data_IF_426259504951
#
_entry.id   IF_426259504951
#
_cell.length_a   1.000
_cell.length_b   1.000
_cell.length_c   1.000
_cell.angle_alpha   90.00
_cell.angle_beta   90.00
_cell.angle_gamma   90.00
#
_symmetry.space_group_name_H-M   'P 1'
#
loop_
_entity.id
_entity.type
_entity.pdbx_description
1 polymer ?
#
# COMPACT_ATOMS: atom_id res chain seq x y z
N UNK A 1 14.22 16.36 22.20
CA UNK A 1 13.70 15.44 22.83
C UNK A 1 12.68 14.59 22.40
N UNK A 2 13.39 13.85 21.43
CA UNK A 2 12.74 12.44 20.89
C UNK A 2 13.20 11.21 21.10
N UNK A 3 13.53 10.89 22.61
CA UNK A 3 14.19 9.86 22.64
C UNK A 3 13.63 8.12 22.34
N UNK A 4 11.81 8.44 22.51
CA UNK A 4 10.95 7.09 22.41
C UNK A 4 10.65 6.39 21.29
N UNK A 5 11.39 6.73 19.90
CA UNK A 5 10.36 6.68 18.61
C UNK A 5 11.87 5.30 18.27
N UNK A 6 12.86 5.13 18.86
CA UNK A 6 13.98 4.92 18.16
C UNK A 6 13.85 3.40 19.02
N UNK A 7 13.92 3.11 20.08
CA UNK A 7 13.84 1.80 21.34
C UNK A 7 13.17 0.76 20.48
N UNK A 8 11.90 1.11 19.94
CA UNK A 8 11.17 0.03 19.58
C UNK A 8 11.41 -0.23 18.41
N UNK A 9 11.77 0.59 17.16
CA UNK A 9 11.90 0.38 15.54
C UNK A 9 13.62 -0.72 15.98
N UNK A 10 14.22 -0.30 16.99
CA UNK A 10 15.64 -0.92 17.13
C UNK A 10 15.47 -2.48 17.09
N UNK A 11 14.38 -2.88 18.26
CA UNK A 11 13.82 -4.20 18.68
C UNK A 11 13.22 -4.80 17.27
N UNK A 12 12.90 -4.58 16.17
CA UNK A 12 12.39 -5.13 14.33
C UNK A 12 13.90 -5.33 13.58
N UNK A 13 14.29 -3.96 13.82
CA UNK A 13 15.65 -4.30 12.63
C UNK A 13 16.78 -5.24 13.31
N UNK A 14 16.98 -5.72 14.77
CA UNK A 14 18.20 -6.65 15.29
C UNK A 14 17.60 -7.85 15.28
N UNK A 15 16.60 -8.06 14.93
CA UNK A 15 16.25 -9.83 15.35
C UNK A 15 17.07 -10.67 13.81
N UNK A 16 17.79 -11.73 14.51
CA UNK A 16 18.23 -12.77 13.78
C UNK A 16 17.36 -13.21 12.60
N UNK A 17 17.36 -13.26 11.03
CA UNK A 17 16.88 -13.62 10.53
C UNK A 17 16.18 -15.35 10.27
N UNK A 18 17.44 -15.73 11.54
CA UNK A 18 17.32 -17.77 11.65
C UNK A 18 16.68 -17.80 13.09
N UNK A 19 16.04 -16.49 13.72
CA UNK A 19 14.80 -17.01 14.61
C UNK A 19 13.53 -16.84 14.54
N UNK A 20 13.20 -15.82 13.31
CA UNK A 20 11.92 -16.33 13.07
C UNK A 20 11.08 -17.57 12.50
N UNK A 21 10.36 -18.13 13.95
CA UNK A 21 9.57 -18.62 13.23
C UNK A 21 8.75 -18.81 12.05
N UNK A 22 9.37 -19.66 10.91
CA UNK A 22 8.43 -19.92 9.64
C UNK A 22 7.07 -19.88 9.85
N UNK A 23 6.23 -19.26 9.42
CA UNK A 23 4.95 -19.68 9.14
C UNK A 23 3.95 -19.94 10.76
N UNK A 24 4.01 -19.49 11.58
CA UNK A 24 2.96 -19.88 12.11
C UNK A 24 1.81 -18.64 12.75
N UNK A 25 1.58 -17.38 12.47
CA UNK A 25 0.40 -16.81 11.75
C UNK A 25 1.04 -15.46 11.01
N UNK A 26 0.82 -15.10 9.90
CA UNK A 26 0.73 -14.02 9.83
C UNK A 26 -0.59 -12.84 10.46
N UNK A 27 -0.01 -11.87 11.46
CA UNK A 27 -1.68 -11.04 11.67
C UNK A 27 -2.36 -10.46 10.78
N UNK A 28 -3.51 -11.08 10.26
CA UNK A 28 -4.26 -11.00 9.01
C UNK A 28 -4.97 -12.20 8.58
N UNK A 29 -3.89 -13.69 8.99
CA UNK A 29 -4.25 -15.02 8.46
C UNK A 29 -5.17 -15.59 9.73
N UNK A 30 -5.20 -15.23 10.76
CA UNK A 30 -6.00 -15.47 11.78
C UNK A 30 -8.05 -15.73 11.43
N UNK A 31 -8.62 -16.35 12.23
CA UNK A 31 -9.88 -16.59 12.04
C UNK A 31 -10.30 -14.98 12.04
N UNK A 32 -10.00 -14.02 12.55
CA UNK A 32 -10.81 -12.86 12.82
C UNK A 32 -9.91 -11.78 11.69
N UNK A 33 -9.29 -12.10 10.92
CA UNK A 33 -8.66 -11.63 10.20
C UNK A 33 -8.09 -10.51 10.13
N UNK A 34 -8.40 -9.33 9.21
CA UNK A 34 -8.04 -7.85 9.92
C UNK A 34 -8.33 -7.34 11.17
N UNK A 35 -9.43 -8.08 11.84
CA UNK A 35 -9.55 -7.59 13.54
C UNK A 35 -8.41 -7.72 13.89
N UNK A 36 -7.69 -8.41 13.70
CA UNK A 36 -6.49 -9.14 14.89
C UNK A 36 -5.43 -8.31 14.70
N UNK A 37 -5.49 -7.29 13.81
CA UNK A 37 -4.31 -6.83 13.13
C UNK A 37 -5.24 -5.33 13.57
N UNK A 38 -6.21 -4.79 13.86
CA UNK A 38 -6.99 -3.52 14.03
C UNK A 38 -6.64 -3.70 16.17
N UNK A 39 -6.65 -5.24 16.59
CA UNK A 39 -6.87 -4.80 17.94
C UNK A 39 -5.20 -4.81 18.63
N UNK A 40 -3.84 -5.24 17.54
CA UNK A 40 -2.54 -5.17 17.75
C UNK A 40 -2.03 -3.64 18.75
N UNK A 41 -1.51 -3.89 19.49
CA UNK A 41 -1.12 -2.79 20.80
C UNK A 41 0.10 -1.47 19.96
N UNK A 42 0.76 -1.83 18.62
CA UNK A 42 0.88 -0.90 17.80
C UNK A 42 -0.31 0.01 17.27
N UNK A 43 -1.42 -0.06 17.38
CA UNK A 43 -2.17 0.48 17.26
C UNK A 43 -3.16 1.37 17.96
N UNK A 44 -2.90 1.21 19.41
CA UNK A 44 -3.93 1.52 20.28
C UNK A 44 -3.63 2.88 20.24
N UNK A 45 -4.80 3.30 20.07
CA UNK A 45 -5.19 4.74 20.59
C UNK A 45 -5.88 5.70 18.61
N UNK A 46 -5.73 4.23 17.79
CA UNK A 46 -5.74 4.72 16.43
C UNK A 46 -7.23 4.47 16.34
N UNK A 47 -8.22 5.15 16.17
CA UNK A 47 -9.31 5.17 15.75
C UNK A 47 -9.78 5.02 14.36
N UNK A 48 -9.94 3.59 13.90
CA UNK A 48 -10.23 2.82 12.70
C UNK A 48 -11.25 4.05 11.65
N UNK A 49 -12.30 3.76 12.65
CA UNK A 49 -13.85 4.29 12.27
C UNK A 49 -13.30 5.76 11.55
N UNK A 50 -13.00 6.91 12.20
CA UNK A 50 -12.25 8.31 12.02
C UNK A 50 -11.54 7.97 10.56
N UNK A 51 -10.70 6.97 10.80
CA UNK A 51 -9.44 6.79 9.98
C UNK A 51 -10.24 6.47 8.06
N UNK A 52 -10.99 5.28 8.36
CA UNK A 52 -11.89 5.14 7.21
C UNK A 52 -12.99 6.23 6.84
N UNK A 53 -13.44 6.63 7.43
CA UNK A 53 -14.45 8.50 7.16
C UNK A 53 -13.00 9.47 6.89
N UNK A 54 -12.03 9.34 6.64
CA UNK A 54 -10.74 10.09 6.22
C UNK A 54 -11.15 11.15 7.28
N UNK A 55 -11.66 11.56 8.44
CA UNK A 55 -12.17 12.41 9.52
C UNK A 55 -10.45 12.71 10.23
N UNK A 56 -9.82 11.93 9.92
CA UNK A 56 -8.20 12.13 10.92
C UNK A 56 -7.40 12.78 10.00
N UNK A 57 -6.50 13.70 10.72
CA UNK A 57 -5.58 14.55 10.01
C UNK A 57 -4.60 13.62 9.61
N UNK A 58 -4.04 13.69 8.28
CA UNK A 58 -2.80 13.29 7.65
C UNK A 58 -1.34 13.65 8.22
N UNK A 59 -0.83 12.49 8.83
CA UNK A 59 0.41 13.58 9.30
C UNK A 59 1.48 13.85 8.28
N UNK A 60 1.35 13.18 7.14
CA UNK A 60 2.38 13.98 6.08
C UNK A 60 1.09 14.81 5.11
N UNK A 61 1.05 15.91 5.11
CA UNK A 61 0.28 16.45 3.99
C UNK A 61 0.87 16.86 2.65
N UNK A 62 0.52 16.36 1.88
CA UNK A 62 0.94 16.78 -0.06
C UNK A 62 0.92 17.86 -0.49
N UNK A 63 1.55 19.31 -0.63
CA UNK A 63 1.26 20.30 -1.33
C UNK A 63 1.22 19.66 -2.41
N UNK A 64 -0.11 19.74 -3.01
CA UNK A 64 -0.23 19.95 -4.18
C UNK A 64 -1.42 21.30 -4.88
N UNK A 65 -0.69 21.97 -6.04
CA UNK A 65 -0.83 23.36 -6.60
C UNK A 65 -2.11 23.18 -7.54
N UNK A 66 -2.34 21.98 -8.16
CA UNK A 66 -3.59 21.84 -9.07
C UNK A 66 -3.57 20.56 -9.54
N UNK A 67 -4.94 20.32 -10.31
CA UNK A 67 -5.20 19.07 -10.36
C UNK A 67 -3.98 18.87 -11.70
N UNK A 68 -3.78 19.48 -12.18
CA UNK A 68 -2.55 18.33 -13.22
C UNK A 68 -0.97 18.28 -12.72
N UNK A 69 -0.71 19.03 -11.39
CA UNK A 69 0.68 18.58 -10.52
C UNK A 69 1.52 17.22 -10.67
N UNK A 70 2.38 17.56 -10.98
CA UNK A 70 2.84 16.14 -10.99
C UNK A 70 4.23 16.06 -10.17
N UNK A 71 4.48 17.20 -9.50
CA UNK A 71 5.83 17.22 -8.89
C UNK A 71 6.28 16.63 -7.46
N UNK A 72 5.13 15.64 -7.23
CA UNK A 72 5.47 14.79 -5.93
C UNK A 72 5.28 13.27 -6.85
N UNK A 73 5.89 13.03 -7.87
CA UNK A 73 5.93 11.75 -8.84
C UNK A 73 7.61 12.17 -9.72
N UNK A 74 8.16 11.08 -9.87
CA UNK A 74 9.22 11.42 -10.38
C UNK A 74 9.20 11.21 -12.15
N UNK A 75 10.01 12.38 -12.27
CA UNK A 75 9.98 12.65 -13.87
C UNK A 75 10.95 11.21 -14.34
N UNK A 76 9.74 10.90 -15.23
CA UNK A 76 10.32 9.57 -16.22
C UNK A 76 10.87 10.22 -17.73
N UNK A 77 11.38 9.84 -18.66
CA UNK A 77 11.40 10.33 -20.02
C UNK A 77 10.38 9.38 -20.78
N UNK A 78 10.04 10.00 -22.00
CA UNK A 78 9.00 9.68 -22.28
C UNK A 78 9.58 7.91 -23.01
N UNK A 79 7.86 6.64 -22.55
CA UNK A 79 9.06 5.74 -23.57
C UNK A 79 9.20 5.59 -24.67
N UNK A 80 10.64 5.35 -24.79
CA UNK A 80 11.19 5.68 -26.48
C UNK A 80 10.69 4.14 -26.95
N UNK A 81 10.09 3.10 -26.65
CA UNK A 81 9.40 1.92 -26.48
C UNK A 81 8.13 2.22 -27.44
N UNK A 82 8.37 1.79 -28.74
CA UNK A 82 6.83 1.95 -29.45
C UNK A 82 5.85 0.68 -28.84
N UNK A 83 4.89 1.23 -28.86
CA UNK A 83 4.04 0.46 -27.77
C UNK A 83 4.32 -1.37 -28.69
N UNK A 84 4.02 -2.13 -27.53
CA UNK A 84 3.99 -3.79 -27.81
C UNK A 84 3.64 -4.03 -28.87
N UNK A 85 4.24 -5.38 -29.70
CA UNK A 85 3.60 -5.66 -30.57
C UNK A 85 2.27 -5.31 -30.73
N UNK A 86 2.17 -4.29 -31.92
CA UNK A 86 0.85 -4.45 -32.53
C UNK A 86 -0.20 -5.65 -32.70
N UNK A 87 -1.23 -5.14 -31.55
CA UNK A 87 -1.94 -6.25 -31.44
C UNK A 87 -2.93 -7.17 -32.34
N UNK A 88 -3.20 -8.13 -32.67
CA UNK A 88 -3.70 -8.58 -34.05
C UNK A 88 -5.65 -8.34 -33.49
N UNK A 89 -6.26 -7.35 -34.19
CA UNK A 89 -7.47 -6.88 -33.65
C UNK A 89 -8.50 -7.79 -34.06
N UNK A 90 -8.74 -8.75 -34.94
CA UNK A 90 -9.44 -10.57 -34.86
C UNK A 90 -9.07 -11.34 -34.16
N UNK A 91 -7.82 -11.63 -33.72
CA UNK A 91 -7.41 -12.44 -32.58
C UNK A 91 -7.30 -12.55 -30.97
N UNK A 92 -7.35 -11.02 -30.95
CA UNK A 92 -6.70 -10.44 -29.56
C UNK A 92 -8.02 -9.65 -28.79
N UNK A 93 -9.21 -9.56 -29.99
CA UNK A 93 -10.26 -8.81 -29.17
C UNK A 93 -11.21 -9.76 -28.64
N UNK A 94 -11.38 -10.71 -28.73
CA UNK A 94 -12.29 -11.87 -28.04
C UNK A 94 -11.93 -11.80 -26.77
N UNK A 95 -10.36 -11.65 -25.91
CA UNK A 95 -9.58 -11.78 -24.98
C UNK A 95 -10.04 -10.92 -24.04
N UNK A 96 -10.90 -9.31 -24.46
CA UNK A 96 -11.04 -8.18 -23.68
C UNK A 96 -12.48 -8.04 -24.06
N UNK A 97 -13.34 -8.70 -24.78
CA UNK A 97 -14.53 -8.47 -24.98
C UNK A 97 -15.74 -8.23 -23.51
N UNK A 98 -15.31 -8.58 -22.29
CA UNK A 98 -15.67 -8.24 -21.42
C UNK A 98 -15.15 -7.35 -19.96
N UNK A 99 -13.81 -6.88 -20.87
CA UNK A 99 -13.18 -5.68 -20.13
C UNK A 99 -14.14 -4.44 -19.76
N UNK A 100 -14.92 -4.13 -20.38
CA UNK A 100 -15.99 -2.89 -20.32
C UNK A 100 -17.65 -3.08 -19.66
N UNK A 101 -17.59 -4.91 -19.83
CA UNK A 101 -19.00 -5.18 -19.58
C UNK A 101 -18.92 -5.08 -17.62
N UNK A 102 -18.20 -5.12 -16.68
CA UNK A 102 -18.09 -4.88 -15.44
C UNK A 102 -18.36 -4.17 -14.73
N UNK A 103 -18.59 -2.63 -15.29
CA UNK A 103 -19.29 -1.76 -14.24
C UNK A 103 -20.55 -1.25 -14.34
#
# INVERSE_FOLDING_TARGET
MIPYLAQHFYSLLHMPVSSVPLLLLRAGSLKNGAEDIKKHKWYRGLNWAALYNKQMEAFITCNVKSQDDTSLFDKYTDSVEESGPLINPAKDKELFSTFDEDF
#
